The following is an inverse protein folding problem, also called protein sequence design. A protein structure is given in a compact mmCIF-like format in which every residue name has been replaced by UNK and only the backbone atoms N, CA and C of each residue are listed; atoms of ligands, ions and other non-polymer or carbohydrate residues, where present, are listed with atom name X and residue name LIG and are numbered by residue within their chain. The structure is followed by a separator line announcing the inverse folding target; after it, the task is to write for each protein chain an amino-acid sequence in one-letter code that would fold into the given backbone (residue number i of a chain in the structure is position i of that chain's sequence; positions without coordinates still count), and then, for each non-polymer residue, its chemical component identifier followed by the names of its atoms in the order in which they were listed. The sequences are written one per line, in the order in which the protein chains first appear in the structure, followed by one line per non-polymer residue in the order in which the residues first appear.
data_IF_397847322515
#
_entry.id   IF_397847322515
#
_cell.length_a   1.000
_cell.length_b   1.000
_cell.length_c   1.000
_cell.angle_alpha   90.00
_cell.angle_beta   90.00
_cell.angle_gamma   90.00
#
_symmetry.space_group_name_H-M   'P 1'
#
loop_
_entity.id
_entity.type
_entity.pdbx_description
1 polymer ?
#
# COMPACT_ATOMS: atom_id res chain seq x y z
N UNK A 1 -57.36 -47.39 61.05
CA UNK A 1 -55.74 -47.80 60.76
C UNK A 1 -56.35 -46.72 59.67
N UNK A 2 -55.07 -46.00 59.01
CA UNK A 2 -54.91 -45.54 57.63
C UNK A 2 -54.02 -46.21 57.49
N UNK A 3 -53.57 -46.69 55.89
CA UNK A 3 -52.35 -47.13 55.26
C UNK A 3 -51.02 -46.41 54.85
N UNK A 4 -50.22 -46.58 55.77
CA UNK A 4 -49.29 -45.46 55.48
C UNK A 4 -48.09 -45.60 54.11
N UNK A 5 -48.71 -44.39 53.64
CA UNK A 5 -47.64 -43.79 52.17
C UNK A 5 -46.49 -44.09 51.78
N UNK A 6 -46.10 -45.01 51.60
CA UNK A 6 -45.33 -45.18 51.11
C UNK A 6 -44.03 -43.76 50.01
N UNK A 7 -42.76 -42.94 50.46
CA UNK A 7 -41.96 -42.00 49.67
C UNK A 7 -41.76 -42.93 48.29
N UNK A 8 -42.28 -41.73 47.06
CA UNK A 8 -42.05 -42.75 45.80
C UNK A 8 -40.48 -41.75 45.84
N UNK A 9 -39.40 -42.45 46.03
CA UNK A 9 -37.51 -42.26 45.83
C UNK A 9 -37.93 -41.90 44.04
N UNK A 10 -38.12 -40.40 43.84
CA UNK A 10 -38.03 -39.28 42.54
C UNK A 10 -36.13 -39.72 42.23
N UNK A 11 -35.84 -40.77 41.50
CA UNK A 11 -34.83 -40.77 40.55
C UNK A 11 -34.53 -39.66 40.13
N UNK A 12 -33.00 -39.29 39.85
CA UNK A 12 -32.43 -38.20 39.30
C UNK A 12 -33.30 -37.65 38.35
N UNK A 13 -33.68 -36.37 37.79
CA UNK A 13 -34.36 -36.11 36.48
C UNK A 13 -33.13 -35.78 35.94
N UNK A 14 -33.06 -36.67 35.05
CA UNK A 14 -31.89 -36.35 33.99
C UNK A 14 -32.65 -35.38 32.70
N UNK A 15 -31.61 -34.37 33.52
CA UNK A 15 -31.88 -33.46 32.25
C UNK A 15 -31.21 -33.66 30.85
N UNK A 16 -33.18 -33.09 30.33
CA UNK A 16 -33.23 -33.61 28.57
C UNK A 16 -32.12 -33.47 27.92
N UNK A 17 -31.50 -31.73 28.11
CA UNK A 17 -30.64 -31.17 27.59
C UNK A 17 -29.04 -31.72 27.31
N UNK A 18 -28.93 -32.52 27.95
CA UNK A 18 -27.75 -33.40 28.48
C UNK A 18 -27.31 -34.80 27.68
N UNK A 19 -28.59 -35.07 27.40
CA UNK A 19 -29.13 -36.43 26.32
C UNK A 19 -28.75 -35.94 24.78
N UNK A 20 -29.42 -34.60 24.77
CA UNK A 20 -29.28 -34.06 23.12
C UNK A 20 -27.89 -33.92 22.54
N UNK A 21 -26.77 -33.51 23.89
CA UNK A 21 -25.49 -33.02 23.69
C UNK A 21 -24.93 -34.30 23.66
N UNK A 22 -24.92 -35.27 24.02
CA UNK A 22 -24.58 -36.52 24.17
C UNK A 22 -24.59 -37.12 22.71
N UNK A 23 -25.32 -37.06 22.33
CA UNK A 23 -26.29 -37.43 21.15
C UNK A 23 -25.72 -36.91 19.52
N UNK A 24 -25.62 -35.56 20.07
CA UNK A 24 -24.87 -34.63 19.04
C UNK A 24 -23.32 -34.79 19.29
N UNK A 25 -22.80 -35.07 20.09
CA UNK A 25 -21.31 -35.15 19.94
C UNK A 25 -21.20 -36.67 19.19
N UNK A 26 -21.76 -37.33 19.64
CA UNK A 26 -21.25 -38.57 19.71
C UNK A 26 -21.10 -39.04 17.95
N UNK A 27 -22.31 -38.22 17.38
CA UNK A 27 -22.49 -38.19 16.09
C UNK A 27 -21.90 -37.63 14.88
N UNK A 28 -21.53 -36.40 15.44
CA UNK A 28 -20.10 -35.46 14.93
C UNK A 28 -18.61 -35.26 15.51
N UNK A 29 -18.63 -36.08 16.56
CA UNK A 29 -17.29 -35.78 17.25
C UNK A 29 -16.02 -35.99 16.24
N UNK A 30 -16.18 -36.71 14.99
CA UNK A 30 -14.89 -36.93 13.98
C UNK A 30 -14.95 -35.86 13.12
N UNK A 31 -16.30 -35.44 12.89
CA UNK A 31 -16.28 -34.06 11.95
C UNK A 31 -15.47 -32.87 12.81
N UNK A 32 -16.57 -32.43 13.79
CA UNK A 32 -15.61 -31.22 14.73
C UNK A 32 -14.05 -31.83 15.34
N UNK A 33 -13.92 -33.11 15.48
CA UNK A 33 -12.34 -33.04 15.77
C UNK A 33 -11.41 -32.98 14.13
N UNK A 34 -11.98 -33.29 13.06
CA UNK A 34 -11.05 -33.07 11.66
C UNK A 34 -10.91 -31.34 11.73
N UNK A 35 -12.33 -30.26 12.01
CA UNK A 35 -12.11 -29.35 12.21
C UNK A 35 -11.14 -28.68 12.71
N UNK A 36 -11.08 -29.09 14.10
CA UNK A 36 -10.67 -28.30 14.92
C UNK A 36 -8.46 -28.78 14.70
N UNK A 37 -8.40 -30.17 14.26
CA UNK A 37 -7.41 -30.41 13.61
C UNK A 37 -6.88 -29.87 12.24
N UNK A 38 -7.42 -29.08 11.48
CA UNK A 38 -7.40 -28.20 10.28
C UNK A 38 -7.13 -26.56 10.75
N UNK A 39 -7.78 -26.07 12.14
CA UNK A 39 -7.16 -25.08 12.41
C UNK A 39 -6.33 -25.09 13.50
N UNK A 40 -6.27 -25.63 13.96
CA UNK A 40 -4.43 -26.46 15.04
C UNK A 40 -3.49 -26.15 13.68
N UNK A 41 -3.56 -27.15 12.46
CA UNK A 41 -2.61 -27.42 11.76
C UNK A 41 -2.51 -25.71 11.00
N UNK A 42 -3.48 -25.47 10.58
CA UNK A 42 -3.33 -23.79 9.62
C UNK A 42 -3.12 -22.74 10.77
N UNK A 43 -3.21 -22.88 11.88
CA UNK A 43 -2.40 -22.11 13.29
C UNK A 43 -1.29 -21.80 13.48
N UNK A 44 -0.77 -22.94 13.25
CA UNK A 44 1.06 -23.53 13.24
C UNK A 44 1.30 -23.01 11.92
N UNK A 45 0.84 -23.37 10.41
CA UNK A 45 1.54 -23.09 9.54
C UNK A 45 1.63 -21.13 9.63
N UNK A 46 0.40 -20.42 9.77
CA UNK A 46 0.46 -19.11 9.98
C UNK A 46 1.68 -18.51 11.37
N UNK A 47 1.72 -19.24 12.05
CA UNK A 47 3.27 -19.05 13.10
C UNK A 47 3.69 -18.98 12.62
N UNK A 48 4.50 -19.98 11.71
CA UNK A 48 5.80 -20.67 11.31
C UNK A 48 5.71 -19.61 10.21
N UNK A 49 5.08 -19.36 9.16
CA UNK A 49 5.05 -18.63 8.23
C UNK A 49 5.68 -16.90 8.33
N UNK A 50 4.49 -16.23 9.58
CA UNK A 50 5.36 -15.11 10.22
C UNK A 50 6.47 -14.85 10.96
N UNK A 51 6.44 -16.18 11.70
CA UNK A 51 8.11 -16.02 11.86
C UNK A 51 9.38 -15.92 10.97
N UNK A 52 8.91 -16.79 9.69
CA UNK A 52 9.60 -17.07 9.53
C UNK A 52 10.14 -15.43 8.03
N UNK A 53 8.78 -14.86 8.31
CA UNK A 53 8.42 -13.05 7.46
C UNK A 53 9.36 -12.68 8.35
N UNK A 54 9.25 -12.24 9.43
CA UNK A 54 9.66 -11.32 10.12
C UNK A 54 11.34 -11.41 10.61
N UNK A 55 11.73 -12.67 10.81
CA UNK A 55 13.41 -13.39 10.45
C UNK A 55 13.93 -12.33 8.99
N UNK A 56 13.09 -12.61 8.18
CA UNK A 56 13.81 -12.41 6.84
C UNK A 56 13.58 -10.77 6.95
N UNK A 57 12.43 -9.84 7.24
CA UNK A 57 12.37 -8.53 7.44
C UNK A 57 13.46 -7.97 8.61
N UNK A 58 13.96 -8.75 9.56
CA UNK A 58 14.53 -7.99 10.32
C UNK A 58 16.29 -8.14 9.91
N UNK A 59 16.47 -9.04 9.05
CA UNK A 59 17.85 -9.56 8.34
C UNK A 59 18.37 -8.47 7.16
N UNK A 60 17.06 -8.25 6.29
CA UNK A 60 16.89 -6.85 5.28
C UNK A 60 16.65 -5.91 5.95
N UNK A 61 16.25 -5.58 7.03
CA UNK A 61 16.80 -4.18 7.57
C UNK A 61 17.99 -4.13 8.10
N UNK A 62 18.83 -4.81 8.53
CA UNK A 62 20.04 -4.79 9.09
C UNK A 62 21.14 -4.46 7.99
N UNK A 63 20.53 -5.56 6.66
CA UNK A 63 21.63 -5.39 5.76
C UNK A 63 21.18 -3.63 4.89
N UNK A 64 20.13 -3.27 4.91
CA UNK A 64 19.03 -2.36 4.35
C UNK A 64 20.20 -1.08 5.41
N UNK A 65 20.32 -0.94 6.59
CA UNK A 65 20.90 0.08 7.21
C UNK A 65 22.51 0.37 6.88
N UNK A 66 23.26 -1.18 6.79
CA UNK A 66 24.54 -1.16 6.40
C UNK A 66 24.69 -0.79 4.60
N UNK A 67 23.88 -0.62 3.84
CA UNK A 67 23.79 -0.28 2.17
C UNK A 67 24.42 1.33 2.57
N UNK A 68 25.75 1.53 2.03
CA UNK A 68 25.59 2.80 1.40
C UNK A 68 26.04 3.51 0.28
N UNK A 69 25.80 1.96 -0.98
CA UNK A 69 25.88 2.53 -2.44
C UNK A 69 24.92 1.13 -3.08
N UNK A 70 24.65 1.03 -4.11
CA UNK A 70 23.66 0.98 -5.46
C UNK A 70 23.69 -0.73 -5.04
N UNK A 71 25.39 -1.00 -5.40
CA UNK A 71 25.21 -2.29 -5.07
C UNK A 71 24.88 -3.20 -3.85
N UNK A 72 24.68 -2.62 -2.71
CA UNK A 72 24.50 -2.98 -1.51
C UNK A 72 23.43 -2.66 -0.87
N UNK A 73 22.68 -1.69 -1.64
CA UNK A 73 21.01 -1.87 -2.05
C UNK A 73 20.50 -3.26 -3.10
N UNK A 74 20.84 -3.16 -4.29
CA UNK A 74 21.14 -4.48 -5.31
C UNK A 74 20.89 -5.68 -4.19
N UNK A 75 22.08 -5.72 -3.43
CA UNK A 75 21.87 -7.11 -2.18
C UNK A 75 20.86 -7.08 -1.93
N UNK A 76 19.98 -6.16 -0.97
CA UNK A 76 19.08 -6.41 0.02
C UNK A 76 17.68 -6.62 -1.16
N UNK A 77 17.75 -6.37 -2.48
CA UNK A 77 16.46 -6.35 -3.11
C UNK A 77 16.76 -8.25 -3.71
N UNK A 78 17.75 -8.34 -3.78
CA UNK A 78 18.15 -10.03 -4.47
C UNK A 78 18.00 -10.63 -3.29
N UNK A 79 18.68 -11.10 -2.06
CA UNK A 79 18.02 -11.97 -0.57
C UNK A 79 16.61 -11.97 -0.16
N UNK A 80 16.39 -11.10 -0.05
CA UNK A 80 15.11 -10.45 0.16
C UNK A 80 13.63 -9.82 -0.29
N UNK A 81 13.67 -10.37 -1.51
CA UNK A 81 12.56 -9.78 -2.71
C UNK A 81 11.23 -9.33 -1.99
N UNK A 82 10.84 -9.86 -1.05
CA UNK A 82 9.42 -9.61 -0.59
C UNK A 82 8.95 -9.02 0.40
N UNK A 83 10.76 -8.40 1.21
CA UNK A 83 10.57 -7.57 2.47
C UNK A 83 10.15 -6.15 1.93
N UNK A 84 9.43 -5.58 2.97
CA UNK A 84 9.47 -3.54 2.55
C UNK A 84 11.01 -3.46 3.01
N UNK A 85 12.46 -3.83 3.47
CA UNK A 85 13.41 -3.45 2.95
C UNK A 85 13.84 -3.37 1.77
N UNK A 86 13.44 -4.55 1.10
CA UNK A 86 13.88 -4.61 -0.06
C UNK A 86 13.16 -3.40 -1.42
N UNK A 87 11.56 -3.12 -0.48
CA UNK A 87 11.02 -1.95 -1.10
C UNK A 87 11.69 -0.91 -0.77
N UNK A 88 12.08 -0.27 -0.09
CA UNK A 88 12.87 0.80 0.69
C UNK A 88 14.06 0.59 -0.29
N UNK A 89 14.83 -0.69 -0.46
CA UNK A 89 15.90 -0.85 -1.28
C UNK A 89 15.89 -0.31 -2.71
N UNK A 90 14.70 -0.66 -3.51
CA UNK A 90 14.47 -0.11 -4.73
C UNK A 90 13.84 1.15 -4.93
N UNK A 91 13.53 1.91 -4.16
CA UNK A 91 13.19 3.16 -4.12
C UNK A 91 14.60 4.02 -3.91
N UNK A 92 15.16 4.09 -3.15
CA UNK A 92 16.90 4.35 -3.19
C UNK A 92 17.71 4.30 -4.04
N UNK A 93 17.88 3.00 -4.96
CA UNK A 93 18.12 2.51 -6.17
C UNK A 93 17.88 3.46 -6.91
N UNK A 94 16.39 3.60 -7.52
CA UNK A 94 15.70 4.89 -8.17
C UNK A 94 16.32 5.83 -7.76
N UNK A 95 15.99 6.42 -6.67
CA UNK A 95 17.11 7.83 -6.71
C UNK A 95 18.15 8.41 -6.80
N UNK A 96 19.10 7.28 -5.99
CA UNK A 96 20.34 7.17 -6.46
C UNK A 96 20.91 7.40 -7.82
N UNK A 97 20.02 6.54 -9.05
CA UNK A 97 20.31 6.39 -10.46
C UNK A 97 19.76 7.51 -11.17
N UNK A 98 18.69 8.26 -10.53
CA UNK A 98 18.50 9.69 -10.91
C UNK A 98 19.57 10.45 -10.49
N UNK A 99 20.03 10.46 -9.59
CA UNK A 99 20.54 11.70 -9.18
C UNK A 99 21.90 11.41 -9.80
N UNK A 100 22.89 10.52 -10.46
CA UNK A 100 23.30 10.44 -11.12
C UNK A 100 23.34 10.52 -12.50
N UNK A 101 22.00 11.01 -13.10
CA UNK A 101 21.48 11.37 -14.46
C UNK A 101 21.58 10.03 -15.31
N UNK A 102 21.43 8.83 -14.99
CA UNK A 102 20.46 7.63 -15.38
C UNK A 102 19.32 7.20 -15.09
N UNK A 103 18.71 7.78 -15.90
CA UNK A 103 16.88 8.11 -15.78
C UNK A 103 16.67 6.45 -16.53
N UNK A 104 17.05 6.10 -17.53
CA UNK A 104 16.57 4.23 -17.72
C UNK A 104 16.76 3.20 -16.29
N UNK A 105 17.75 3.38 -15.86
CA UNK A 105 17.95 2.51 -14.74
C UNK A 105 17.03 3.31 -13.30
N UNK A 106 17.25 4.37 -12.94
CA UNK A 106 16.10 4.70 -12.12
C UNK A 106 14.95 4.29 -12.63
N UNK A 107 14.51 4.51 -13.66
CA UNK A 107 12.76 3.78 -14.14
C UNK A 107 13.20 2.53 -14.30
N UNK A 108 14.02 1.35 -14.58
CA UNK A 108 13.84 0.08 -14.33
C UNK A 108 13.39 0.24 -12.82
N UNK A 109 13.73 0.40 -11.82
CA UNK A 109 14.06 0.43 -10.24
C UNK A 109 12.65 0.83 -9.72
N UNK A 110 12.31 2.11 -10.57
CA UNK A 110 10.57 1.86 -9.70
C UNK A 110 9.72 1.02 -10.51
N UNK A 111 9.65 0.74 -11.78
CA UNK A 111 9.30 -0.71 -12.75
C UNK A 111 9.10 -1.80 -11.78
N UNK A 112 10.19 -1.89 -11.16
CA UNK A 112 10.59 -3.52 -10.38
C UNK A 112 9.76 -3.13 -8.76
N UNK A 113 9.82 -1.97 -7.90
CA UNK A 113 8.82 -1.88 -7.32
C UNK A 113 7.82 -1.77 -7.26
N UNK A 114 7.10 -1.31 -8.66
CA UNK A 114 5.56 -1.23 -8.79
C UNK A 114 4.95 -2.82 -8.95
N UNK A 115 5.87 -3.45 -9.65
CA UNK A 115 6.13 -4.56 -10.20
C UNK A 115 5.49 -6.05 -8.19
N UNK A 116 7.00 -5.65 -7.61
CA UNK A 116 7.30 -6.52 -6.89
C UNK A 116 5.41 -5.76 -5.52
N UNK A 117 5.68 -4.69 -5.31
CA UNK A 117 4.83 -3.70 -4.57
C UNK A 117 4.06 -3.20 -4.74
N UNK A 118 2.98 -3.67 -5.68
CA UNK A 118 1.98 -2.87 -6.56
C UNK A 118 0.65 -1.86 -5.04
N UNK A 119 0.85 -2.94 -3.99
CA UNK A 119 -0.06 -2.09 -3.07
C UNK A 119 0.84 -1.45 -1.86
N UNK A 120 1.76 -0.89 -1.88
CA UNK A 120 2.76 -0.10 -1.22
C UNK A 120 2.44 0.96 -0.95
N UNK A 121 2.61 2.06 0.10
CA UNK A 121 2.10 3.72 -0.03
C UNK A 121 2.73 4.14 -0.69
N UNK A 122 3.99 3.21 -1.31
CA UNK A 122 4.98 4.34 -1.93
C UNK A 122 4.46 4.15 -3.57
N UNK A 123 3.75 3.40 -3.90
CA UNK A 123 3.28 2.82 -5.37
C UNK A 123 3.09 4.21 -6.26
N UNK A 124 2.09 5.11 -6.13
CA UNK A 124 1.80 6.33 -6.32
C UNK A 124 3.32 7.35 -6.68
N UNK A 125 4.14 7.24 -5.78
CA UNK A 125 5.24 8.09 -5.71
C UNK A 125 6.31 7.56 -6.27
N UNK A 126 6.27 5.71 -6.73
CA UNK A 126 7.55 5.49 -7.33
C UNK A 126 6.68 5.64 -9.41
N UNK A 127 5.67 5.62 -9.32
CA UNK A 127 5.02 5.75 -10.96
C UNK A 127 5.00 7.74 -10.88
N UNK A 128 4.82 8.48 -10.13
CA UNK A 128 5.22 9.35 -10.32
C UNK A 128 6.68 9.46 -10.90
N UNK A 129 7.63 9.13 -9.87
CA UNK A 129 8.99 8.98 -10.10
C UNK A 129 9.50 8.67 -12.30
N UNK A 130 8.78 7.41 -12.15
CA UNK A 130 8.52 7.33 -13.74
C UNK A 130 8.35 8.36 -14.61
N UNK A 131 6.99 9.04 -14.30
CA UNK A 131 6.93 10.14 -14.97
C UNK A 131 7.71 11.02 -14.82
N UNK A 132 8.10 11.61 -13.82
CA UNK A 132 9.65 12.57 -13.85
C UNK A 132 10.96 12.19 -14.83
N UNK A 133 11.04 10.84 -14.65
CA UNK A 133 12.20 10.25 -15.63
C UNK A 133 12.09 10.38 -16.74
N UNK A 134 10.39 10.10 -17.29
CA UNK A 134 9.90 10.12 -18.57
C UNK A 134 9.95 11.68 -19.19
N UNK A 135 9.92 12.56 -18.49
CA UNK A 135 9.80 14.01 -18.83
C UNK A 135 11.56 14.67 -18.76
N UNK A 136 11.96 14.08 -17.94
CA UNK A 136 14.05 14.41 -17.70
C UNK A 136 14.60 13.69 -18.87
N UNK A 137 13.63 12.68 -20.09
CA UNK A 137 14.08 12.51 -20.48
C UNK A 137 13.71 12.72 -22.03
N UNK A 138 12.62 13.82 -22.04
CA UNK A 138 11.83 14.56 -23.30
C UNK A 138 10.97 13.50 -23.89
N UNK A 139 10.71 12.40 -23.14
CA UNK A 139 9.21 12.06 -23.74
C UNK A 139 7.47 12.33 -23.12
N UNK A 140 7.73 13.44 -23.57
CA UNK A 140 6.35 14.22 -22.72
C UNK A 140 4.93 13.46 -22.52
N UNK A 141 4.83 13.01 -24.39
CA UNK A 141 3.11 11.97 -24.07
C UNK A 141 3.61 11.22 -22.51
N UNK A 142 4.45 10.31 -22.99
CA UNK A 142 4.48 9.57 -21.61
C UNK A 142 4.64 9.90 -20.25
N UNK A 143 5.16 10.65 -19.93
CA UNK A 143 5.30 11.61 -19.09
C UNK A 143 3.72 12.15 -18.45
N UNK A 144 3.26 12.77 -19.67
CA UNK A 144 1.94 13.36 -18.87
C UNK A 144 0.63 11.92 -18.83
N UNK A 145 0.96 11.07 -19.79
CA UNK A 145 0.02 9.43 -19.76
C UNK A 145 -0.21 9.43 -18.49
N UNK A 146 1.38 8.86 -18.01
CA UNK A 146 2.16 8.52 -16.52
C UNK A 146 1.30 9.36 -15.16
N UNK A 147 1.84 10.62 -15.63
CA UNK A 147 0.97 11.72 -14.43
C UNK A 147 -0.42 11.50 -13.92
N UNK A 148 -1.91 11.36 -15.21
CA UNK A 148 -2.49 10.99 -15.13
C UNK A 148 -3.01 9.45 -14.98
N UNK A 149 -2.34 8.57 -15.16
CA UNK A 149 -1.72 7.11 -14.49
C UNK A 149 -2.02 7.37 -12.64
N UNK A 150 -1.27 7.95 -12.24
CA UNK A 150 -0.47 8.92 -10.67
C UNK A 150 -1.71 8.80 -10.16
N UNK A 151 -2.58 10.25 -10.78
CA UNK A 151 -3.89 10.40 -10.16
C UNK A 151 -5.27 9.61 -10.24
N UNK A 152 -5.35 8.72 -11.27
CA UNK A 152 -6.50 8.15 -11.51
C UNK A 152 -5.87 6.68 -10.80
N UNK A 153 -4.80 5.50 -10.49
CA UNK A 153 -4.89 4.47 -9.68
C UNK A 153 -4.75 5.01 -8.28
N UNK A 154 -3.69 6.04 -7.91
CA UNK A 154 -3.66 6.26 -6.52
C UNK A 154 -3.89 7.70 -6.16
N UNK A 155 -5.25 7.81 -6.43
CA UNK A 155 -5.86 9.06 -5.80
C UNK A 155 -5.57 9.15 -4.37
N UNK A 156 -5.67 8.51 -3.61
CA UNK A 156 -5.53 8.75 -2.33
C UNK A 156 -3.88 9.25 -1.49
N UNK A 157 -2.86 8.75 -2.60
CA UNK A 157 -1.90 9.15 -2.64
C UNK A 157 -1.19 10.34 -2.14
N UNK A 158 -0.05 10.57 -1.79
CA UNK A 158 0.73 11.87 -1.80
C UNK A 158 0.73 12.54 -3.04
N UNK A 159 1.42 11.50 -3.61
CA UNK A 159 1.66 11.96 -5.13
C UNK A 159 0.80 12.00 -5.90
N UNK A 160 -0.39 11.81 -5.80
CA UNK A 160 -1.65 12.41 -6.77
C UNK A 160 -1.56 13.57 -7.03
N UNK A 161 -1.47 14.60 -5.83
CA UNK A 161 -1.62 15.87 -6.36
C UNK A 161 -0.39 16.80 -7.09
N UNK A 162 0.87 16.12 -7.10
CA UNK A 162 2.09 16.32 -7.09
C UNK A 162 2.05 16.04 -8.61
N UNK A 163 1.82 14.46 -9.36
CA UNK A 163 1.32 14.35 -10.39
C UNK A 163 0.71 15.61 -11.44
N UNK A 164 -0.88 16.00 -10.65
CA UNK A 164 -1.26 16.69 -11.47
C UNK A 164 -0.71 18.05 -11.49
N UNK A 165 0.11 18.43 -10.60
CA UNK A 165 0.95 19.28 -10.63
C UNK A 165 1.95 19.72 -11.89
N UNK A 166 2.80 18.20 -12.02
CA UNK A 166 3.98 17.74 -13.04
C UNK A 166 2.95 17.89 -14.14
N UNK A 167 2.06 17.77 -14.55
CA UNK A 167 1.09 17.61 -15.91
C UNK A 167 1.13 18.77 -16.30
N UNK A 168 0.66 19.85 -15.37
CA UNK A 168 0.09 21.07 -15.71
C UNK A 168 1.48 22.27 -15.66
N UNK A 169 2.90 22.17 -15.03
CA UNK A 169 3.90 22.48 -15.18
C UNK A 169 4.81 21.81 -16.45
N UNK A 170 4.10 20.67 -17.71
CA UNK A 170 4.79 19.63 -18.71
C UNK A 170 3.83 20.75 -20.07
N UNK A 171 2.65 21.51 -19.11
CA UNK A 171 1.96 22.05 -20.48
C UNK A 171 1.90 23.40 -20.73
N UNK A 172 2.83 23.75 -19.75
CA UNK A 172 3.37 25.14 -19.26
C UNK A 172 4.48 25.68 -20.37
N UNK A 173 5.47 24.48 -19.94
CA UNK A 173 6.22 25.08 -20.48
C UNK A 173 6.33 24.50 -22.23
N UNK A 174 4.89 24.03 -22.64
CA UNK A 174 4.95 23.57 -23.88
C UNK A 174 3.71 24.65 -24.71
N UNK A 175 4.44 25.78 -23.83
CA UNK A 175 3.43 27.00 -24.18
C UNK A 175 2.00 27.22 -24.03
N UNK A 176 1.23 25.98 -23.14
CA UNK A 176 -0.03 25.65 -23.43
C UNK A 176 -0.67 26.51 -22.14
N UNK A 177 -0.48 27.56 -22.29
CA UNK A 177 -0.78 28.45 -21.23
C UNK A 177 -2.23 28.08 -20.66
N UNK A 178 -3.50 28.36 -21.22
CA UNK A 178 -4.58 28.37 -21.21
C UNK A 178 -4.64 26.50 -20.11
N UNK A 179 -4.34 25.32 -20.81
CA UNK A 179 -4.42 24.41 -20.30
C UNK A 179 -3.83 23.54 -19.26
N UNK A 180 -2.46 24.69 -18.94
CA UNK A 180 -1.59 24.81 -17.90
C UNK A 180 -2.79 25.43 -16.89
N UNK A 181 -3.26 26.46 -16.67
CA UNK A 181 -3.65 27.08 -15.69
C UNK A 181 -4.60 26.44 -15.14
N UNK A 182 -5.62 25.77 -16.60
CA UNK A 182 -6.87 24.49 -15.97
C UNK A 182 -6.63 23.78 -14.95
N UNK A 183 -4.90 22.99 -15.16
CA UNK A 183 -4.39 22.31 -14.44
C UNK A 183 -3.95 22.73 -13.15
N UNK A 184 -3.25 23.21 -12.72
CA UNK A 184 -2.81 24.30 -12.03
C UNK A 184 -4.87 24.12 -11.06
N UNK A 185 -5.58 24.88 -11.61
CA UNK A 185 -6.70 25.36 -10.72
C UNK A 185 -7.48 23.91 -10.24
N UNK A 186 -7.24 22.95 -10.95
CA UNK A 186 -7.72 21.23 -10.52
C UNK A 186 -6.66 21.15 -9.63
N UNK A 187 -5.29 21.15 -9.94
CA UNK A 187 -4.60 20.95 -8.23
C UNK A 187 -5.72 21.58 -7.04
N UNK A 188 -5.76 22.96 -7.11
CA UNK A 188 -5.78 23.66 -5.90
C UNK A 188 -7.18 22.96 -5.45
N UNK A 189 -8.10 23.26 -6.35
CA UNK A 189 -9.24 22.58 -6.26
C UNK A 189 -9.95 21.28 -5.68
N UNK A 190 -8.89 20.63 -6.35
CA UNK A 190 -9.15 18.91 -5.76
C UNK A 190 -8.62 18.48 -4.35
N UNK A 191 -7.32 19.36 -4.19
CA UNK A 191 -6.22 19.21 -3.16
C UNK A 191 -5.68 20.17 -2.41
N UNK A 192 -6.86 20.84 -2.41
CA UNK A 192 -6.50 22.30 -1.10
C UNK A 192 -5.34 21.89 -0.32
N UNK A 193 -5.71 21.14 0.38
CA UNK A 193 -4.62 21.04 1.50
C UNK A 193 -3.22 20.38 1.27
N UNK A 194 -2.97 20.02 -0.53
CA UNK A 194 -1.86 19.60 -0.22
C UNK A 194 -1.01 20.78 -0.66
N UNK A 195 0.59 20.51 -0.30
CA UNK A 195 1.82 21.53 -1.28
C UNK A 195 1.52 21.67 -2.48
N UNK A 196 1.12 20.95 -3.24
CA UNK A 196 1.26 20.95 -4.54
C UNK A 196 0.10 22.37 -5.04
N UNK A 197 -0.97 22.14 -4.33
CA UNK A 197 -2.09 23.51 -4.00
C UNK A 197 -1.52 24.54 -3.86
N UNK A 198 -0.11 24.92 -2.89
CA UNK A 198 0.35 26.24 -2.70
C UNK A 198 1.19 26.42 -3.95
N UNK A 199 1.95 25.28 -4.37
CA UNK A 199 2.70 25.57 -5.51
C UNK A 199 1.43 26.14 -6.71
N UNK A 200 0.50 25.59 -6.80
CA UNK A 200 -0.09 25.95 -7.85
C UNK A 200 -0.38 27.29 -7.99
N UNK A 201 -1.27 27.48 -6.57
CA UNK A 201 -1.77 28.87 -6.64
C UNK A 201 -0.53 30.06 -6.57
N UNK A 202 0.89 29.57 -6.49
CA UNK A 202 2.02 30.87 -6.94
C UNK A 202 1.66 30.41 -8.91
N UNK A 203 1.56 29.64 -9.33
CA UNK A 203 1.68 29.54 -10.67
C UNK A 203 0.87 30.26 -11.24
N UNK A 204 -0.46 29.73 -10.87
CA UNK A 204 -1.54 31.16 -11.26
C UNK A 204 -1.44 32.56 -10.96
N UNK A 205 -1.00 33.04 -9.74
CA UNK A 205 -0.60 34.01 -9.56
C UNK A 205 0.26 35.09 -10.76
N UNK A 206 1.62 33.95 -10.91
CA UNK A 206 2.51 34.43 -12.14
C UNK A 206 1.50 34.63 -13.36
N UNK A 207 0.74 33.51 -13.87
CA UNK A 207 -0.02 33.78 -15.17
C UNK A 207 -1.23 34.87 -14.99
N UNK A 208 -0.92 35.84 -14.04
CA UNK A 208 -2.05 36.59 -14.36
C UNK A 208 -3.67 36.20 -14.02
N UNK A 209 -3.40 35.17 -13.36
CA UNK A 209 -4.85 34.61 -12.93
C UNK A 209 -4.96 35.14 -11.51
N UNK A 210 -6.52 35.38 -10.84
CA UNK A 210 -6.95 35.38 -10.18
C UNK A 210 -6.74 33.86 -9.10
N UNK A 211 -5.79 33.72 -8.15
CA UNK A 211 -5.68 32.28 -6.97
C UNK A 211 -7.10 32.02 -6.37
N UNK A 212 -7.60 30.83 -6.75
CA UNK A 212 -8.61 30.61 -5.77
C UNK A 212 -8.47 30.96 -4.37
N UNK A 213 -9.42 31.59 -3.56
CA UNK A 213 -9.01 31.73 -2.41
C UNK A 213 -8.66 30.75 -1.46
N UNK A 214 -7.79 30.66 -0.76
CA UNK A 214 -7.58 29.23 -0.09
C UNK A 214 -8.61 29.14 1.09
N UNK A 215 -8.74 27.83 1.35
CA UNK A 215 -9.92 27.59 2.28
C UNK A 215 -9.67 27.84 3.43
N UNK A 216 -10.43 29.11 4.08
CA UNK A 216 -9.86 29.46 5.53
C UNK A 216 -10.24 28.22 6.58
N UNK A 217 -8.95 28.17 7.22
CA UNK A 217 -8.92 27.14 8.11
C UNK A 217 -9.79 27.50 9.70
#
# INVERSE_FOLDING_TARGET
MEPAQQPVLQGPVLDDSSLEWDLFWEKNKSLILAIIGAIVIGGVGVAAWFGYSSNQNAAAQTLLAEAKGISELQAVVDKFPKTMPAADALMRIAAAERDAGNMEKSTAAFRDFLTRFPKHPLAGGALLGVAMNQDAAGDIQSAMATCQQVVTQFPQSYAAPFAAYTEAEILLRGFQIEEARRGFNMVVTQFPASPAARMSAGQLSRLGGEAPAAPQQ
#
